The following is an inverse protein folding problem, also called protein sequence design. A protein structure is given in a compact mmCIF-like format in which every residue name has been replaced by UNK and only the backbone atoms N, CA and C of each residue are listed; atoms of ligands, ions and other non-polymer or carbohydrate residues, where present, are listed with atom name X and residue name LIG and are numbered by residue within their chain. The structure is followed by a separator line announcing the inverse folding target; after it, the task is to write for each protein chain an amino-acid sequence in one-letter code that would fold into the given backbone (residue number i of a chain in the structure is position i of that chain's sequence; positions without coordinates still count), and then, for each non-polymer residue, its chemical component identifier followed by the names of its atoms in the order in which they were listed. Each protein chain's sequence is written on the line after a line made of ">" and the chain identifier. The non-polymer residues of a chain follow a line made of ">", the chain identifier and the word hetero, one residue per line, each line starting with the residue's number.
data_IF_099664961971
#
_entry.id   IF_099664961971
#
_cell.length_a   1.000
_cell.length_b   1.000
_cell.length_c   1.000
_cell.angle_alpha   90.00
_cell.angle_beta   90.00
_cell.angle_gamma   90.00
#
_symmetry.space_group_name_H-M   'P 1'
#
loop_
_entity.id
_entity.type
_entity.pdbx_description
1 polymer ?
#
# COMPACT_ATOMS: atom_id res chain seq x y z
N UNK A 1 -0.45 22.44 5.17
CA UNK A 1 -1.75 21.73 4.68
C UNK A 1 -1.27 21.33 3.18
N UNK A 2 -1.07 20.31 2.47
CA UNK A 2 -0.83 20.46 0.97
C UNK A 2 -1.95 19.37 0.67
N UNK A 3 -2.22 20.13 -1.02
CA UNK A 3 -3.15 19.01 -2.01
C UNK A 3 -2.60 19.32 -3.08
N UNK A 4 -3.05 18.14 -3.90
CA UNK A 4 -2.68 17.97 -5.44
C UNK A 4 -3.88 17.77 -6.29
N UNK A 5 -3.84 18.05 -7.22
CA UNK A 5 -5.50 17.53 -8.45
C UNK A 5 -4.89 16.20 -9.35
N UNK A 6 -5.74 15.50 -9.08
CA UNK A 6 -5.80 14.78 -10.10
C UNK A 6 -6.85 14.06 -10.37
N UNK A 7 -7.10 14.37 -11.69
CA UNK A 7 -8.62 13.65 -12.29
C UNK A 7 -10.07 13.99 -11.10
N UNK A 8 -10.07 15.22 -10.99
CA UNK A 8 -11.33 16.33 -10.28
C UNK A 8 -11.17 15.86 -9.11
N UNK A 9 -10.01 15.35 -8.29
CA UNK A 9 -10.01 15.41 -6.75
C UNK A 9 -8.67 15.46 -6.58
N UNK A 10 -8.85 16.51 -5.19
CA UNK A 10 -8.12 17.12 -4.44
C UNK A 10 -7.48 16.48 -3.16
N UNK A 11 -6.44 15.72 -3.71
CA UNK A 11 -5.70 14.57 -3.02
C UNK A 11 -4.84 15.55 -1.86
N UNK A 12 -5.10 14.88 -0.46
CA UNK A 12 -4.43 15.43 0.82
C UNK A 12 -2.68 14.78 0.72
N UNK A 13 -2.05 15.28 1.26
CA UNK A 13 -0.39 15.06 1.44
C UNK A 13 0.11 15.53 1.97
N UNK A 14 0.64 14.46 3.11
CA UNK A 14 1.63 15.64 3.98
C UNK A 14 3.25 14.29 3.67
N UNK A 15 3.95 15.69 3.57
CA UNK A 15 5.48 15.77 3.35
C UNK A 15 6.49 16.43 4.63
N UNK A 16 7.39 15.15 4.64
CA UNK A 16 8.64 15.11 5.61
C UNK A 16 9.78 15.00 4.67
N UNK A 17 10.98 16.05 5.79
CA UNK A 17 12.24 15.68 4.69
C UNK A 17 12.75 16.34 3.54
N UNK A 18 13.79 15.51 2.97
CA UNK A 18 14.21 16.42 1.32
C UNK A 18 15.14 15.00 1.41
N UNK A 19 15.66 15.04 -0.36
CA UNK A 19 15.97 14.10 -0.71
C UNK A 19 15.25 13.38 -2.21
N UNK A 20 15.34 12.17 -2.28
CA UNK A 20 14.73 11.49 -3.50
C UNK A 20 13.01 11.22 -3.13
N UNK A 21 11.88 11.04 -3.52
CA UNK A 21 10.70 11.08 -3.36
C UNK A 21 10.47 9.43 -2.71
N UNK A 22 9.49 9.69 -1.49
CA UNK A 22 8.76 8.24 -1.30
C UNK A 22 7.58 8.46 -1.11
N UNK A 23 7.10 8.10 -1.99
CA UNK A 23 5.38 8.19 -1.88
C UNK A 23 4.91 6.67 -0.91
N UNK A 24 4.13 7.32 -0.14
CA UNK A 24 3.56 6.22 1.05
C UNK A 24 2.12 6.26 0.59
N UNK A 25 1.44 4.89 0.56
CA UNK A 25 -0.07 4.48 0.20
C UNK A 25 -0.45 3.84 1.45
N UNK A 26 -1.55 4.18 1.99
CA UNK A 26 -2.31 3.71 3.28
C UNK A 26 -3.18 2.51 3.06
N UNK A 27 -3.42 1.59 4.08
CA UNK A 27 -4.50 0.51 3.73
C UNK A 27 -5.94 0.67 3.67
N UNK A 28 -6.55 -0.03 3.22
CA UNK A 28 -8.42 0.70 3.57
C UNK A 28 -8.79 1.08 5.39
N UNK A 29 -9.53 1.98 5.25
CA UNK A 29 -10.43 2.43 6.18
C UNK A 29 -9.28 3.21 6.96
N UNK A 30 -8.05 3.71 6.18
CA UNK A 30 -6.86 4.50 7.13
C UNK A 30 -6.45 5.53 6.15
N UNK A 31 -5.30 6.41 6.58
CA UNK A 31 -5.24 8.08 6.26
C UNK A 31 -3.31 7.93 5.98
N UNK A 32 -2.72 8.33 5.81
CA UNK A 32 -1.24 8.80 5.73
C UNK A 32 -1.02 8.87 7.37
N UNK A 33 -1.45 9.14 7.91
CA UNK A 33 -1.36 8.96 9.65
C UNK A 33 -0.81 7.58 10.20
N UNK A 34 -1.69 6.17 9.19
CA UNK A 34 -0.74 4.95 9.78
C UNK A 34 0.97 4.90 9.60
N UNK A 35 1.24 5.87 8.89
CA UNK A 35 2.93 5.79 9.14
C UNK A 35 3.45 6.55 9.71
N UNK A 36 2.84 7.77 10.96
CA UNK A 36 3.14 8.39 12.04
C UNK A 36 4.32 7.97 12.75
N UNK A 37 4.75 6.54 12.92
CA UNK A 37 5.90 5.95 13.25
C UNK A 37 7.06 5.50 12.46
N UNK A 38 6.86 5.34 11.39
CA UNK A 38 7.62 5.15 9.70
C UNK A 38 7.91 6.07 9.41
N UNK A 39 7.14 6.96 8.71
CA UNK A 39 7.56 8.40 8.14
C UNK A 39 8.84 8.92 8.81
N UNK A 40 8.90 9.58 10.00
CA UNK A 40 9.98 10.37 10.41
C UNK A 40 11.40 9.71 10.42
N UNK A 41 11.34 7.81 10.49
CA UNK A 41 12.45 7.48 10.29
C UNK A 41 13.46 7.39 8.65
N UNK A 42 12.54 7.51 8.04
CA UNK A 42 12.55 7.40 6.60
C UNK A 42 13.13 9.25 5.78
N UNK A 43 11.93 9.81 7.07
CA UNK A 43 11.90 11.45 6.19
C UNK A 43 13.97 11.76 6.46
N UNK A 44 14.88 11.10 7.28
CA UNK A 44 16.21 11.55 7.76
C UNK A 44 17.07 11.54 5.96
N UNK A 45 16.67 10.95 5.19
CA UNK A 45 17.33 10.64 3.99
C UNK A 45 16.53 10.75 2.83
N UNK A 46 14.82 11.13 2.80
CA UNK A 46 14.52 10.89 1.61
C UNK A 46 12.75 11.91 2.29
N UNK A 47 12.30 12.60 1.07
CA UNK A 47 11.14 12.99 0.73
C UNK A 47 9.95 12.36 0.71
N UNK A 48 9.49 11.99 2.31
CA UNK A 48 8.25 11.74 2.57
C UNK A 48 7.09 12.02 2.30
N UNK A 49 6.49 11.21 1.33
CA UNK A 49 5.03 11.87 0.80
C UNK A 49 3.72 10.69 1.24
N UNK A 50 3.02 11.35 2.29
CA UNK A 50 1.95 10.43 2.15
C UNK A 50 0.94 10.91 2.00
N UNK A 51 0.43 9.87 1.14
CA UNK A 51 -1.43 10.33 -0.03
C UNK A 51 -2.15 9.85 1.03
N UNK A 52 -3.16 10.55 1.40
CA UNK A 52 -4.38 10.03 1.58
C UNK A 52 -5.52 9.67 0.39
N UNK A 53 -5.53 8.48 0.07
CA UNK A 53 -6.55 7.63 -0.95
C UNK A 53 -8.08 8.50 -1.45
N UNK A 54 -8.62 8.45 -2.63
CA UNK A 54 -9.93 8.73 -2.24
C UNK A 54 -11.35 8.25 -1.54
N UNK A 55 -11.54 9.27 -0.54
CA UNK A 55 -12.82 9.14 0.03
C UNK A 55 -11.71 8.51 1.66
N UNK A 56 -11.02 8.67 2.24
CA UNK A 56 -9.65 8.31 3.25
C UNK A 56 -9.32 9.75 3.94
N UNK A 57 -9.37 9.71 4.81
CA UNK A 57 -8.62 10.91 5.41
C UNK A 57 -9.17 12.32 5.51
N UNK A 58 -8.17 12.96 4.93
CA UNK A 58 -8.56 14.52 4.29
C UNK A 58 -8.83 14.72 3.02
N UNK A 59 -8.64 13.86 2.29
CA UNK A 59 -9.09 13.15 0.42
C UNK A 59 -10.65 13.47 0.66
N UNK A 60 -11.61 14.07 -0.39
CA UNK A 60 -13.02 13.88 -0.33
C UNK A 60 -13.20 13.21 -0.86
N UNK A 61 -14.07 12.20 -0.79
CA UNK A 61 -15.17 11.28 -1.61
C UNK A 61 -15.43 12.20 -3.22
N UNK A 62 -16.08 11.14 -3.67
CA UNK A 62 -16.38 11.39 -4.92
C UNK A 62 -17.45 10.06 -5.68
N UNK A 63 -18.48 10.59 -6.29
CA UNK A 63 -19.50 9.60 -6.93
C UNK A 63 -19.11 8.27 -7.83
N UNK A 64 -17.90 7.64 -7.34
CA UNK A 64 -17.45 6.46 -8.01
C UNK A 64 -17.40 5.36 -7.08
N UNK A 65 -17.49 4.17 -7.56
CA UNK A 65 -17.14 3.24 -6.48
C UNK A 65 -15.25 3.16 -6.18
N UNK A 66 -15.15 2.54 -5.15
CA UNK A 66 -12.99 2.24 -4.79
C UNK A 66 -12.35 0.96 -5.79
N UNK A 67 -12.39 1.76 -7.35
CA UNK A 67 -11.84 1.23 -8.68
C UNK A 67 -10.44 1.21 -8.30
N UNK A 68 -9.66 -0.16 -8.49
CA UNK A 68 -8.39 0.21 -7.62
C UNK A 68 -7.56 0.77 -8.71
N UNK A 69 -8.01 0.11 -10.07
CA UNK A 69 -7.30 1.01 -11.68
C UNK A 69 -7.15 2.27 -11.78
N UNK A 70 -8.31 2.84 -11.48
CA UNK A 70 -9.08 4.10 -11.08
C UNK A 70 -8.01 4.76 -10.24
N UNK A 71 -7.83 4.28 -9.28
CA UNK A 71 -7.51 4.70 -7.99
C UNK A 71 -5.84 4.94 -8.22
N UNK A 72 -5.09 3.70 -9.36
CA UNK A 72 -3.71 4.05 -9.40
C UNK A 72 -3.60 5.33 -10.54
N UNK A 73 -4.61 5.51 -11.43
CA UNK A 73 -4.42 6.38 -12.54
C UNK A 73 -4.37 8.03 -11.56
N UNK A 74 -5.23 8.33 -10.42
CA UNK A 74 -5.13 9.00 -9.68
C UNK A 74 -4.09 9.36 -9.06
N UNK A 75 -3.34 8.45 -8.70
CA UNK A 75 -2.15 8.42 -7.92
C UNK A 75 -0.92 8.77 -8.83
N UNK A 76 -0.82 8.32 -10.26
CA UNK A 76 -0.25 9.10 -11.20
C UNK A 76 -0.20 10.06 -11.70
N UNK A 77 -1.73 10.37 -11.40
CA UNK A 77 -1.78 12.04 -11.60
C UNK A 77 -1.11 12.76 -10.53
N UNK A 78 -1.35 12.36 -9.57
CA UNK A 78 -0.38 13.11 -8.13
C UNK A 78 1.03 12.86 -8.07
N UNK A 79 1.60 11.78 -8.40
CA UNK A 79 3.09 11.70 -8.89
C UNK A 79 3.47 12.61 -9.58
N UNK A 80 2.92 12.86 -10.97
CA UNK A 80 3.18 13.60 -12.16
C UNK A 80 4.20 15.08 -11.16
N UNK A 81 3.32 15.71 -10.28
CA UNK A 81 3.60 17.08 -9.57
C UNK A 81 4.66 17.19 -9.02
N UNK A 82 5.70 16.44 -8.34
CA UNK A 82 6.57 15.99 -7.72
C UNK A 82 8.12 15.32 -8.75
N UNK A 83 7.82 15.65 -9.42
CA UNK A 83 9.32 15.41 -10.57
C UNK A 83 8.97 13.86 -11.34
N UNK A 84 7.32 13.07 -11.27
CA UNK A 84 7.57 12.56 -12.37
C UNK A 84 7.73 10.78 -12.11
N UNK A 85 8.60 10.29 -11.16
CA UNK A 85 9.36 9.17 -11.23
C UNK A 85 9.75 9.14 -9.69
N UNK A 86 9.21 8.40 -8.67
CA UNK A 86 9.05 8.04 -7.14
C UNK A 86 9.36 6.37 -7.02
N UNK A 87 9.98 6.16 -6.00
CA UNK A 87 9.62 5.32 -4.79
C UNK A 87 8.29 5.18 -4.43
N UNK A 88 8.20 3.87 -4.24
CA UNK A 88 6.97 3.79 -3.01
C UNK A 88 6.86 3.11 -1.89
N UNK A 89 6.42 2.53 -1.19
CA UNK A 89 6.10 2.09 -0.11
C UNK A 89 4.34 1.93 0.01
N UNK A 90 4.19 1.10 0.34
CA UNK A 90 2.26 0.82 0.04
C UNK A 90 1.91 -0.32 1.43
N UNK A 91 0.90 0.02 1.77
CA UNK A 91 0.54 -1.02 2.45
C UNK A 91 -1.38 -1.52 2.31
N UNK A 92 -1.56 -3.03 2.08
CA UNK A 92 -2.77 -3.28 2.17
C UNK A 92 -3.71 -2.69 0.44
N UNK A 93 -4.17 -2.07 0.80
CA UNK A 93 -5.52 -1.68 -0.28
C UNK A 93 -4.49 -0.53 -1.22
N UNK A 94 -3.24 0.60 -0.31
CA UNK A 94 -2.63 1.22 -1.26
C UNK A 94 -1.65 0.08 -1.93
N UNK A 95 -1.07 -0.80 -0.85
CA UNK A 95 -0.63 -1.88 -2.31
C UNK A 95 -1.34 -2.52 -3.75
N UNK A 96 -2.63 -2.26 -3.63
CA UNK A 96 -3.05 -2.98 -4.69
C UNK A 96 -2.88 -1.71 -5.82
N UNK A 97 -3.18 -1.02 -5.09
CA UNK A 97 -3.29 0.85 -5.95
C UNK A 97 -1.88 0.51 -6.71
N UNK A 98 -0.62 0.77 -6.00
CA UNK A 98 0.27 0.82 -6.23
C UNK A 98 0.80 -0.13 -7.06
N UNK A 99 0.90 -1.88 -7.37
CA UNK A 99 1.06 -2.74 -7.69
C UNK A 99 0.11 -2.55 -9.39
N UNK A 100 -1.23 -2.23 -9.35
CA UNK A 100 -1.69 -1.54 -10.75
C UNK A 100 -1.00 -0.47 -11.20
N UNK A 101 -0.61 1.09 -10.43
CA UNK A 101 -0.06 2.02 -10.77
C UNK A 101 1.47 1.24 -11.45
N UNK A 102 2.12 0.72 -11.00
CA UNK A 102 3.06 -0.19 -11.57
C UNK A 102 3.42 -0.89 -12.58
N UNK A 103 1.94 -1.65 -13.38
CA UNK A 103 1.68 -2.03 -14.15
C UNK A 103 1.10 -1.30 -15.38
N UNK A 104 0.48 -0.33 -14.86
CA UNK A 104 -0.48 0.87 -15.95
C UNK A 104 0.71 1.85 -16.35
N UNK A 105 0.92 2.64 -15.38
CA UNK A 105 2.44 3.38 -15.17
C UNK A 105 4.02 3.02 -14.94
N UNK A 106 4.38 1.88 -15.40
CA UNK A 106 5.38 1.81 -15.27
C UNK A 106 6.65 2.55 -15.00
N UNK A 107 6.47 3.17 -15.89
CA UNK A 107 7.63 4.70 -15.78
C UNK A 107 7.84 5.84 -15.14
N UNK A 108 6.19 5.86 -14.33
CA UNK A 108 6.06 6.85 -12.63
C UNK A 108 6.67 5.77 -11.49
N UNK A 109 7.07 4.67 -11.57
CA UNK A 109 7.07 3.83 -10.19
C UNK A 109 8.93 3.49 -10.39
N UNK A 110 10.03 3.84 -9.87
CA UNK A 110 11.12 3.07 -9.74
C UNK A 110 11.58 2.07 -9.16
N UNK A 111 11.04 1.90 -7.71
CA UNK A 111 11.31 1.15 -6.89
C UNK A 111 10.08 1.07 -6.22
N UNK A 112 9.75 -0.46 -5.78
CA UNK A 112 8.39 -0.54 -4.95
C UNK A 112 8.71 -1.86 -4.00
N UNK A 113 8.23 -1.08 -2.92
CA UNK A 113 8.04 -1.60 -1.29
C UNK A 113 6.36 -2.08 -1.20
N UNK A 114 5.84 -3.29 -1.40
CA UNK A 114 4.71 -3.87 -0.78
C UNK A 114 4.51 -4.82 0.19
N UNK A 115 4.03 -3.89 1.30
CA UNK A 115 3.74 -4.52 2.63
C UNK A 115 2.25 -5.00 2.40
N UNK A 116 2.59 -6.44 3.23
CA UNK A 116 1.35 -6.97 3.24
C UNK A 116 0.12 -7.40 2.17
N UNK A 117 0.61 -7.32 1.20
CA UNK A 117 -0.71 -7.49 0.10
C UNK A 117 -0.53 -9.09 -0.69
N UNK A 118 -1.48 -9.00 -1.34
CA UNK A 118 -1.68 -10.73 -2.23
C UNK A 118 -1.89 -9.81 -3.36
N UNK A 119 -1.60 -10.72 -4.37
CA UNK A 119 -1.59 -10.60 -5.88
C UNK A 119 -2.93 -11.28 -6.31
N UNK A 120 -3.72 -12.16 -5.42
CA UNK A 120 -4.78 -12.51 -6.05
C UNK A 120 -6.14 -12.92 -4.39
N UNK A 121 -7.30 -12.81 -4.63
CA UNK A 121 -7.87 -13.17 -3.78
C UNK A 121 -7.43 -14.43 -2.24
N UNK A 122 -7.68 -15.22 -3.32
CA UNK A 122 -7.12 -16.74 -2.78
C UNK A 122 -6.13 -16.77 -1.81
N UNK A 123 -5.09 -15.97 -2.32
CA UNK A 123 -3.92 -15.56 -1.41
C UNK A 123 -3.70 -15.50 0.14
N UNK A 124 -5.00 -14.98 0.47
CA UNK A 124 -4.98 -14.90 1.68
C UNK A 124 -5.58 -16.12 2.29
N UNK A 125 -5.20 -16.16 3.85
CA UNK A 125 -6.31 -17.15 4.55
C UNK A 125 -7.71 -17.12 4.50
N UNK A 126 -8.55 -18.26 4.14
CA UNK A 126 -9.68 -18.48 4.58
C UNK A 126 -10.63 -17.40 5.70
N UNK A 127 -9.92 -17.47 6.66
CA UNK A 127 -10.49 -16.36 7.90
C UNK A 127 -10.32 -15.44 7.55
N UNK A 128 -9.39 -14.77 6.60
CA UNK A 128 -8.92 -13.08 6.23
C UNK A 128 -10.23 -13.06 5.35
N UNK A 129 -10.47 -14.14 4.10
CA UNK A 129 -11.49 -13.80 2.87
C UNK A 129 -12.46 -13.71 3.77
N UNK A 130 -13.07 -14.65 4.58
CA UNK A 130 -14.51 -14.88 5.85
C UNK A 130 -14.68 -13.37 6.16
N UNK A 131 -13.71 -12.98 6.76
CA UNK A 131 -13.88 -11.43 7.75
C UNK A 131 -14.17 -10.40 6.47
N UNK A 132 -13.53 -10.33 5.19
CA UNK A 132 -13.81 -9.42 4.10
C UNK A 132 -14.94 -9.38 3.43
N UNK A 133 -15.34 -10.39 3.44
CA UNK A 133 -16.98 -11.05 2.89
C UNK A 133 -17.96 -11.30 4.06
N UNK A 134 -17.84 -11.01 5.40
CA UNK A 134 -18.85 -10.27 6.15
C UNK A 134 -18.76 -9.11 6.67
N UNK A 135 -17.53 -8.41 5.89
CA UNK A 135 -17.59 -6.92 6.29
C UNK A 135 -18.82 -6.08 5.36
N UNK A 136 -19.72 -5.38 5.99
CA UNK A 136 -20.90 -4.59 5.23
C UNK A 136 -20.89 -3.18 6.10
N UNK A 137 -22.04 -2.49 5.44
CA UNK A 137 -21.86 -1.27 5.93
C UNK A 137 -22.31 -1.42 7.40
N UNK A 138 -23.00 -1.81 8.06
CA UNK A 138 -23.44 -1.78 8.99
C UNK A 138 -22.22 -2.10 10.06
N UNK A 139 -21.09 -2.74 9.42
CA UNK A 139 -20.05 -2.44 10.46
C UNK A 139 -19.57 -0.96 10.59
N UNK A 140 -19.57 0.25 10.07
CA UNK A 140 -19.48 1.64 10.42
C UNK A 140 -19.71 2.09 11.61
N UNK A 141 -20.86 1.83 12.12
CA UNK A 141 -20.72 2.03 14.02
C UNK A 141 -19.82 1.28 14.53
N UNK A 142 -19.32 0.10 14.37
CA UNK A 142 -18.64 -0.71 15.14
C UNK A 142 -16.86 -0.39 15.02
N UNK A 143 -16.29 -0.10 13.85
CA UNK A 143 -15.23 0.56 13.52
C UNK A 143 -15.42 2.00 13.83
N UNK A 144 -16.15 2.99 14.13
CA UNK A 144 -16.07 4.03 14.39
C UNK A 144 -14.99 4.48 15.87
N UNK A 145 -15.29 3.57 17.04
CA UNK A 145 -14.88 4.11 18.27
C UNK A 145 -13.07 3.50 17.91
N UNK A 146 -12.70 2.84 16.84
CA UNK A 146 -11.10 2.68 16.39
C UNK A 146 -10.36 4.18 16.24
N UNK A 147 -9.24 4.05 15.91
CA UNK A 147 -8.75 5.03 15.76
C UNK A 147 -8.44 5.51 14.25
N UNK A 148 -8.49 5.06 13.53
CA UNK A 148 -9.07 5.33 12.13
C UNK A 148 -10.41 6.43 12.28
N UNK A 149 -11.59 5.61 12.93
CA UNK A 149 -12.73 6.30 13.10
C UNK A 149 -12.51 7.59 13.60
N UNK A 150 -12.08 7.54 14.97
CA UNK A 150 -11.85 8.87 15.32
C UNK A 150 -11.22 10.04 14.61
N UNK A 151 -9.94 9.31 13.90
CA UNK A 151 -9.47 10.33 12.95
C UNK A 151 -10.05 10.64 11.96
N UNK A 152 -11.07 9.72 10.96
CA UNK A 152 -11.56 10.26 10.12
C UNK A 152 -13.01 11.80 10.55
N UNK A 153 -13.75 10.96 11.47
CA UNK A 153 -14.50 12.15 12.37
C UNK A 153 -13.74 13.57 12.32
N UNK A 154 -12.64 13.63 13.28
CA UNK A 154 -12.12 14.93 13.35
C UNK A 154 -11.24 15.78 12.17
N UNK A 155 -11.05 14.84 10.86
CA UNK A 155 -10.05 15.19 9.95
C UNK A 155 -10.38 15.36 8.55
N UNK A 156 -11.96 14.18 8.50
CA UNK A 156 -12.38 14.11 6.94
C UNK A 156 -13.41 15.58 6.61
N UNK A 157 -13.31 15.67 5.03
CA UNK A 157 -13.59 16.99 4.64
C UNK A 157 -15.39 16.79 5.07
N UNK A 158 -15.59 15.74 4.76
CA UNK A 158 -17.32 14.93 4.77
C UNK A 158 -17.24 14.11 5.95
N UNK A 159 -17.04 14.65 7.46
CA UNK A 159 -17.21 13.52 8.55
C UNK A 159 -18.42 12.72 8.48
N UNK A 160 -19.36 13.12 8.04
CA UNK A 160 -20.67 12.24 7.41
C UNK A 160 -20.62 11.18 6.45
N UNK A 161 -19.65 10.95 5.90
CA UNK A 161 -19.33 10.12 4.79
C UNK A 161 -18.81 8.74 5.27
N UNK A 162 -18.91 8.71 6.88
CA UNK A 162 -17.99 7.47 7.29
C UNK A 162 -18.82 6.41 6.46
N UNK A 163 -19.98 6.08 6.68
CA UNK A 163 -20.67 5.02 6.15
C UNK A 163 -20.48 4.60 4.76
N UNK A 164 -20.09 5.80 3.94
CA UNK A 164 -19.98 5.31 2.66
C UNK A 164 -18.42 5.19 2.52
N UNK A 165 -17.38 5.35 3.51
CA UNK A 165 -16.48 4.73 3.08
C UNK A 165 -16.16 2.93 3.32
N UNK A 166 -17.01 2.76 4.33
CA UNK A 166 -17.05 1.75 4.81
C UNK A 166 -17.67 0.50 3.64
N UNK A 167 -18.70 1.02 3.09
CA UNK A 167 -19.28 0.71 2.26
C UNK A 167 -18.69 0.56 1.11
N UNK A 168 -17.66 1.62 0.32
CA UNK A 168 -17.09 1.19 -0.74
C UNK A 168 -15.88 0.99 -0.64
N UNK A 169 -15.37 0.66 0.66
CA UNK A 169 -13.97 -0.28 0.75
C UNK A 169 -14.90 -1.85 1.32
N UNK A 170 -15.73 -1.70 1.43
CA UNK A 170 -16.84 -3.75 1.66
C UNK A 170 -16.56 -3.97 0.40
N UNK A 171 -16.74 -3.31 -0.76
CA UNK A 171 -17.49 -3.79 -1.96
C UNK A 171 -16.30 -3.72 -2.49
N UNK A 172 -15.38 -2.96 -2.65
CA UNK A 172 -13.75 -3.11 -3.25
C UNK A 172 -13.00 -4.42 -3.11
N UNK A 173 -13.42 -4.84 -1.36
CA UNK A 173 -12.33 -6.10 -1.06
C UNK A 173 -13.21 -7.21 -1.15
N UNK A 174 -14.35 -7.56 -1.47
CA UNK A 174 -15.26 -8.53 -2.13
C UNK A 174 -15.24 -9.04 -3.54
N UNK A 175 -14.64 -7.70 -4.33
CA UNK A 175 -14.38 -8.27 -5.43
C UNK A 175 -13.01 -9.64 -5.81
N UNK A 176 -13.33 -10.56 -6.36
CA UNK A 176 -12.21 -11.94 -6.75
C UNK A 176 -11.30 -10.82 -7.87
N UNK A 177 -10.30 -11.37 -7.40
CA UNK A 177 -8.86 -10.86 -8.64
C UNK A 177 -8.05 -11.80 -8.30
N UNK A 178 -6.97 -12.04 -9.53
CA UNK A 178 -5.99 -13.03 -9.85
C UNK A 178 -4.86 -11.88 -10.91
N UNK A 179 -3.93 -11.24 -10.28
CA UNK A 179 -3.01 -10.76 -11.23
C UNK A 179 -1.47 -11.65 -11.63
N UNK A 180 -1.53 -12.95 -11.51
CA UNK A 180 -0.93 -14.03 -11.14
C UNK A 180 0.35 -13.79 -12.81
N UNK A 181 -0.43 -13.27 -13.66
CA UNK A 181 0.03 -13.38 -15.08
C UNK A 181 0.43 -11.99 -15.20
N UNK A 182 -0.29 -10.72 -14.67
CA UNK A 182 0.08 -9.63 -14.99
C UNK A 182 1.75 -8.99 -14.11
N UNK A 183 1.76 -9.43 -13.22
CA UNK A 183 3.24 -9.44 -12.46
C UNK A 183 3.99 -10.01 -12.38
N UNK A 184 4.27 -10.63 -13.50
CA UNK A 184 5.32 -11.80 -13.98
C UNK A 184 5.80 -10.11 -15.23
N UNK A 185 5.06 -9.51 -15.25
CA UNK A 185 5.76 -7.96 -16.59
C UNK A 185 6.18 -6.69 -15.58
N UNK A 186 5.96 -6.99 -14.15
CA UNK A 186 6.66 -5.88 -13.17
C UNK A 186 7.77 -5.59 -13.36
N UNK A 187 8.37 -4.17 -14.20
CA UNK A 187 8.96 -3.19 -14.15
C UNK A 187 9.81 -3.15 -13.22
N UNK A 188 9.59 -2.45 -11.83
CA UNK A 188 10.32 -1.91 -10.71
C UNK A 188 10.74 -2.62 -10.21
N UNK A 189 12.15 -2.50 -9.68
CA UNK A 189 12.34 -3.54 -8.63
C UNK A 189 11.79 -3.56 -7.41
N UNK A 190 11.33 -4.51 -6.82
CA UNK A 190 10.10 -4.89 -6.16
C UNK A 190 11.02 -5.35 -4.54
N UNK A 191 10.36 -4.74 -3.70
CA UNK A 191 10.89 -5.12 -2.00
C UNK A 191 9.40 -5.69 -1.44
N UNK A 192 8.95 -6.98 -1.22
CA UNK A 192 7.93 -7.78 -0.74
C UNK A 192 8.65 -7.86 0.65
N UNK A 193 7.54 -7.36 1.69
CA UNK A 193 7.15 -7.25 3.43
C UNK A 193 5.80 -7.78 3.87
N UNK A 194 6.06 -8.89 4.55
CA UNK A 194 5.04 -9.59 4.93
C UNK A 194 5.19 -9.81 6.85
N UNK A 195 4.39 -9.74 7.58
CA UNK A 195 4.24 -10.70 8.61
C UNK A 195 4.62 -11.93 8.91
N UNK A 196 5.33 -12.30 9.81
CA UNK A 196 5.14 -14.00 10.08
C UNK A 196 3.78 -14.57 10.67
N UNK A 197 2.91 -13.55 10.99
CA UNK A 197 1.52 -14.14 11.44
C UNK A 197 0.84 -13.26 10.44
N UNK A 198 0.66 -13.15 9.49
CA UNK A 198 0.23 -12.19 8.00
C UNK A 198 -1.27 -12.63 7.98
N UNK A 199 -2.04 -11.86 7.34
CA UNK A 199 -3.28 -12.57 6.52
C UNK A 199 -2.65 -13.22 5.21
N UNK A 200 -1.75 -13.15 4.58
CA UNK A 200 -1.79 -13.67 3.47
C UNK A 200 -0.85 -15.33 3.54
N UNK A 201 -0.98 -15.80 3.02
CA UNK A 201 -0.62 -17.50 3.45
C UNK A 201 0.66 -17.18 2.92
N UNK A 202 1.81 -17.95 3.61
CA UNK A 202 3.17 -18.56 3.54
C UNK A 202 3.38 -19.01 2.02
N UNK A 203 2.42 -19.58 1.65
CA UNK A 203 2.73 -20.15 0.12
C UNK A 203 2.30 -19.19 -0.92
N UNK A 204 1.17 -18.31 -0.39
CA UNK A 204 1.28 -16.89 -1.16
C UNK A 204 2.45 -16.19 -1.51
N UNK A 205 3.08 -15.88 -0.37
CA UNK A 205 4.14 -15.41 -0.40
C UNK A 205 5.30 -16.08 -1.18
N UNK A 206 5.36 -16.69 -0.99
CA UNK A 206 6.80 -17.48 -1.35
C UNK A 206 6.30 -17.52 -3.34
N UNK A 207 5.04 -17.86 -3.50
CA UNK A 207 4.45 -18.33 -5.07
C UNK A 207 4.74 -16.96 -5.40
N UNK A 208 4.25 -15.52 -5.24
CA UNK A 208 4.66 -14.01 -5.31
C UNK A 208 5.84 -13.80 -5.62
N UNK A 209 7.14 -14.12 -4.90
CA UNK A 209 8.40 -13.84 -4.95
C UNK A 209 8.93 -14.42 -6.06
N UNK A 210 8.91 -15.79 -5.97
CA UNK A 210 9.06 -16.82 -7.68
C UNK A 210 8.48 -16.43 -8.82
N UNK A 211 7.45 -15.65 -8.74
CA UNK A 211 6.73 -14.57 -10.45
C UNK A 211 7.68 -13.57 -10.33
N UNK A 212 8.38 -12.82 -9.19
CA UNK A 212 9.26 -11.92 -9.28
C UNK A 212 11.06 -12.28 -9.87
N UNK A 213 10.92 -13.94 -10.07
CA UNK A 213 11.99 -13.94 -10.20
C UNK A 213 13.37 -14.58 -8.84
N UNK A 214 12.36 -14.26 -7.56
CA UNK A 214 12.98 -14.92 -6.43
C UNK A 214 13.14 -16.11 -6.20
N UNK A 215 13.97 -15.85 -5.33
CA UNK A 215 14.43 -18.07 -4.87
C UNK A 215 14.24 -19.13 -5.89
N UNK A 216 14.97 -18.64 -7.23
CA UNK A 216 15.11 -19.58 -8.33
C UNK A 216 16.23 -20.13 -8.26
N UNK A 217 17.34 -19.62 -7.58
CA UNK A 217 18.73 -19.86 -8.07
C UNK A 217 19.68 -19.44 -6.34
N UNK A 218 20.39 -20.79 -6.14
CA UNK A 218 21.28 -20.19 -5.02
C UNK A 218 22.30 -18.67 -5.83
N UNK A 219 22.45 -18.26 -4.73
CA UNK A 219 22.84 -16.80 -4.85
C UNK A 219 24.60 -16.76 -5.51
N UNK A 220 25.20 -18.00 -5.11
CA UNK A 220 26.34 -18.35 -5.06
C UNK A 220 27.49 -17.16 -4.24
N UNK A 221 28.59 -17.85 -3.96
CA UNK A 221 29.40 -17.07 -2.71
C UNK A 221 29.52 -15.71 -2.98
N UNK A 222 29.44 -15.11 -4.39
CA UNK A 222 30.44 -13.93 -4.65
C UNK A 222 28.70 -12.81 -5.00
N UNK A 223 27.59 -13.74 -4.69
CA UNK A 223 26.38 -13.12 -4.90
C UNK A 223 25.93 -12.81 -6.51
N UNK A 224 26.60 -13.08 -7.24
CA UNK A 224 26.67 -13.29 -8.55
C UNK A 224 24.94 -13.35 -9.32
N UNK A 225 24.06 -14.43 -8.51
CA UNK A 225 22.99 -14.97 -9.12
C UNK A 225 21.66 -14.12 -7.96
N UNK A 226 22.13 -13.30 -7.28
CA UNK A 226 21.56 -12.34 -5.99
C UNK A 226 20.37 -11.70 -6.97
N UNK A 227 18.86 -11.95 -6.51
CA UNK A 227 17.96 -11.55 -7.73
C UNK A 227 17.86 -9.88 -7.30
N UNK A 228 17.18 -8.99 -8.38
CA UNK A 228 17.22 -7.91 -7.94
C UNK A 228 16.06 -7.91 -7.39
N UNK A 229 14.74 -8.53 -7.17
CA UNK A 229 13.80 -8.40 -6.12
C UNK A 229 14.24 -8.94 -4.72
N UNK A 230 13.62 -8.24 -3.48
CA UNK A 230 13.65 -8.96 -2.43
C UNK A 230 12.28 -9.21 -1.86
N UNK A 231 12.74 -10.32 -0.83
CA UNK A 231 11.79 -10.78 0.49
C UNK A 231 12.07 -10.29 2.08
N UNK A 232 11.24 -10.13 2.58
CA UNK A 232 11.22 -9.48 3.98
C UNK A 232 10.09 -9.80 4.72
N UNK A 233 10.49 -11.15 5.92
CA UNK A 233 9.68 -11.37 6.84
C UNK A 233 9.72 -10.71 8.11
N UNK A 234 8.64 -9.95 8.94
CA UNK A 234 8.59 -9.36 9.80
C UNK A 234 8.53 -10.24 10.84
N UNK A 235 9.18 -10.88 12.03
CA UNK A 235 9.04 -11.84 13.26
C UNK A 235 8.11 -10.61 14.43
N UNK A 236 7.27 -11.77 14.47
CA UNK A 236 6.51 -11.57 16.02
C UNK A 236 5.35 -10.10 15.39
N UNK A 237 4.94 -10.13 14.09
CA UNK A 237 3.81 -9.21 13.70
C UNK A 237 2.56 -10.00 12.69
N UNK A 238 1.82 -9.05 12.73
CA UNK A 238 0.40 -9.37 12.12
C UNK A 238 0.00 -8.51 11.22
N UNK A 239 -0.57 -9.04 10.14
CA UNK A 239 -0.96 -8.00 8.95
C UNK A 239 -1.34 -6.14 9.65
N UNK A 240 -2.08 -6.33 10.75
CA UNK A 240 -2.48 -5.08 11.09
C UNK A 240 -1.56 -4.13 11.64
N UNK A 241 -0.05 -4.88 12.58
CA UNK A 241 0.50 -3.83 13.39
C UNK A 241 2.03 -3.90 12.60
N UNK A 242 2.09 -4.72 11.56
CA UNK A 242 3.54 -4.39 10.93
C UNK A 242 4.32 -3.13 10.65
N UNK A 243 3.34 -2.21 10.50
CA UNK A 243 4.06 -0.83 10.16
C UNK A 243 4.58 -0.17 11.45
N UNK A 244 4.24 -0.96 12.59
CA UNK A 244 5.08 -0.43 13.79
C UNK A 244 5.98 -1.32 14.25
N UNK A 245 6.28 -2.36 13.40
CA UNK A 245 7.61 -2.35 13.47
C UNK A 245 9.26 -1.85 13.58
N UNK A 246 9.64 -1.79 14.35
CA UNK A 246 11.46 -1.27 14.44
C UNK A 246 12.14 -1.37 13.05
N UNK A 247 11.59 -2.76 13.02
CA UNK A 247 12.63 -2.97 11.79
C UNK A 247 12.40 -2.67 10.22
N UNK A 248 10.61 -2.04 10.43
CA UNK A 248 10.36 -2.06 8.74
C UNK A 248 11.42 -0.90 7.81
N UNK A 249 12.07 0.59 8.84
CA UNK A 249 12.61 1.15 8.15
C UNK A 249 13.75 0.54 7.76
N UNK A 250 14.46 0.46 8.50
CA UNK A 250 16.15 -0.23 8.54
C UNK A 250 16.02 -1.72 7.18
N UNK A 251 14.75 -2.30 6.86
CA UNK A 251 14.63 -3.09 5.73
C UNK A 251 14.28 -2.21 4.55
N UNK A 252 13.45 -1.45 4.70
CA UNK A 252 13.18 -0.47 3.70
C UNK A 252 14.29 0.17 3.60
N UNK A 253 14.97 0.91 4.18
CA UNK A 253 16.45 1.73 3.82
C UNK A 253 17.37 0.79 2.81
N UNK A 254 17.62 -0.30 3.78
CA UNK A 254 18.70 -1.32 2.80
C UNK A 254 18.39 -1.64 1.50
N UNK A 255 17.07 -1.45 1.16
CA UNK A 255 16.83 -2.19 0.03
C UNK A 255 16.15 -0.94 -1.07
N UNK A 256 16.58 0.42 -0.64
CA UNK A 256 16.77 1.87 -1.10
C UNK A 256 17.64 2.24 -1.21
N UNK A 257 19.34 2.05 -0.52
CA UNK A 257 20.25 2.42 -0.76
C UNK A 257 20.99 1.53 -1.69
N UNK A 258 21.45 2.01 -3.08
CA UNK A 258 22.19 1.07 -4.33
C UNK A 258 23.38 1.22 -3.78
#
# INVERSE_FOLDING_TARGET
>A
MSYADSNGIAFYYDEHGEGAPLVLLHGGIGSGQMFASLAPALANRRRVIAIDLQGHGRTADVDRPFDVAAMADDVAGVIEQPGGTVDLLVYSLGGKVALRLALQHPERVNDLILVSIAIKRSGNHAEAIAAMDAMTPAAAEFIKPSPPGQFYAANAPQPEAWETLIAKTSDAIKHDYDWTDEVRGLRPRTLLVFADADSVRPAHIVEFYGLLGGGLADAGWDGSNQPANRLAIMPGRTHYDILDSALLAPVVEAFLLR
#
